data_IF_720847358626
#
_entry.id   IF_720847358626
#
_cell.length_a   1.000
_cell.length_b   1.000
_cell.length_c   1.000
_cell.angle_alpha   90.00
_cell.angle_beta   90.00
_cell.angle_gamma   90.00
#
_symmetry.space_group_name_H-M   'P 1'
#
loop_
_entity.id
_entity.type
_entity.pdbx_description
1 polymer ?
#
# COMPACT_ATOMS: atom_id res chain seq x y z
N UNK A 1 -12.78 -1.09 24.93
CA UNK A 1 -12.10 -2.53 24.58
C UNK A 1 -13.19 -2.94 23.14
N UNK A 2 -12.99 -3.14 22.12
CA UNK A 2 -13.75 -3.89 21.43
C UNK A 2 -13.35 -4.98 21.31
N UNK A 3 -14.52 -6.16 20.81
CA UNK A 3 -14.36 -7.48 20.71
C UNK A 3 -14.60 -7.40 19.24
N UNK A 4 -13.71 -7.56 18.54
CA UNK A 4 -13.09 -7.79 16.96
C UNK A 4 -13.30 -9.25 16.65
N UNK A 5 -13.96 -9.84 15.56
CA UNK A 5 -13.48 -11.19 14.93
C UNK A 5 -13.68 -10.85 13.50
N UNK A 6 -12.70 -11.58 13.05
CA UNK A 6 -12.66 -11.42 10.99
C UNK A 6 -12.56 -12.02 10.79
N UNK A 7 -13.58 -12.86 9.64
CA UNK A 7 -13.98 -13.87 8.77
C UNK A 7 -13.16 -13.46 7.84
N UNK A 8 -12.68 -14.96 7.31
CA UNK A 8 -11.81 -15.23 5.66
C UNK A 8 -12.11 -16.39 6.02
N UNK A 9 -12.98 -16.36 4.09
CA UNK A 9 -13.32 -17.49 3.12
C UNK A 9 -12.46 -18.43 3.31
N UNK A 10 -11.11 -18.00 2.64
CA UNK A 10 -10.02 -19.23 3.05
C UNK A 10 -9.39 -20.01 3.91
N UNK A 11 -8.82 -20.94 4.10
CA UNK A 11 -8.47 -21.56 5.04
C UNK A 11 -7.33 -20.56 5.60
N UNK A 12 -6.73 -19.76 5.49
CA UNK A 12 -5.60 -18.68 5.92
C UNK A 12 -5.69 -17.54 5.25
N UNK A 13 -5.04 -16.57 6.09
CA UNK A 13 -4.90 -14.96 5.61
C UNK A 13 -4.08 -15.11 4.12
N UNK A 14 -3.64 -13.82 3.84
CA UNK A 14 -2.64 -13.55 2.39
C UNK A 14 -2.81 -14.88 1.47
N UNK A 15 -4.44 -15.46 1.28
CA UNK A 15 -4.97 -16.02 0.12
C UNK A 15 -5.62 -15.49 -0.65
N UNK A 16 -5.28 -14.09 -0.76
CA UNK A 16 -6.46 -13.41 -1.98
C UNK A 16 -5.08 -12.49 -2.84
N UNK A 17 -5.77 -11.00 -3.09
CA UNK A 17 -5.27 -9.84 -3.56
C UNK A 17 -3.57 -9.59 -2.57
N UNK A 18 -4.50 -9.74 -1.11
CA UNK A 18 -3.21 -9.31 -0.15
C UNK A 18 -1.10 -9.76 -0.55
N UNK A 19 -1.65 -11.08 -0.84
CA UNK A 19 -0.32 -11.73 -1.87
C UNK A 19 0.05 -11.28 -3.13
N UNK A 20 -1.12 -11.25 -3.78
CA UNK A 20 -0.80 -11.03 -5.62
C UNK A 20 -0.86 -9.58 -5.91
N UNK A 21 0.42 -9.10 -5.53
CA UNK A 21 0.78 -7.38 -5.84
C UNK A 21 1.89 -7.50 -6.10
N UNK A 22 2.26 -6.39 -6.63
CA UNK A 22 3.84 -5.62 -6.57
C UNK A 22 4.59 -5.63 -5.56
N UNK A 23 3.57 -5.20 -4.30
CA UNK A 23 4.90 -4.94 -2.65
C UNK A 23 5.40 -3.61 -2.73
N UNK A 24 4.65 -2.57 -3.43
CA UNK A 24 5.26 -1.44 -4.19
C UNK A 24 4.59 -0.82 -2.43
N UNK A 25 5.24 0.25 -2.40
CA UNK A 25 4.91 1.55 -0.93
C UNK A 25 5.11 2.70 -1.98
N UNK A 26 3.85 2.71 -2.75
CA UNK A 26 3.89 4.33 -3.04
C UNK A 26 4.11 5.70 -2.39
N UNK A 27 5.11 6.56 -3.17
CA UNK A 27 5.20 7.85 -2.21
C UNK A 27 4.19 8.57 -2.19
N UNK A 28 3.06 8.38 -3.18
CA UNK A 28 1.90 9.46 -3.81
C UNK A 28 1.88 10.47 -4.27
N UNK A 29 2.90 10.38 -5.24
CA UNK A 29 3.18 11.64 -6.40
C UNK A 29 1.79 11.12 -7.37
N UNK A 30 1.40 10.24 -7.13
CA UNK A 30 0.55 10.16 -8.68
C UNK A 30 -1.16 10.51 -8.36
N UNK A 31 -1.45 9.98 -6.74
CA UNK A 31 -2.78 10.31 -6.46
C UNK A 31 -3.57 11.90 -6.62
N UNK A 32 -4.70 11.66 -7.12
CA UNK A 32 -5.37 13.06 -7.08
C UNK A 32 -4.86 14.05 -5.98
N UNK A 33 -4.80 15.46 -6.09
CA UNK A 33 -4.45 16.43 -5.03
C UNK A 33 -5.43 16.59 -3.75
N UNK A 34 -5.60 16.24 -2.75
CA UNK A 34 -7.04 16.96 -1.80
C UNK A 34 -7.81 15.53 -1.51
N UNK A 35 -7.37 13.99 -2.27
CA UNK A 35 -8.38 13.11 -2.09
C UNK A 35 -8.16 12.35 -1.02
N UNK A 36 -8.49 11.41 -0.01
CA UNK A 36 -8.77 10.53 0.72
C UNK A 36 -7.40 9.78 0.66
N UNK A 37 -7.41 9.23 -1.01
CA UNK A 37 -6.40 8.26 -1.40
C UNK A 37 -4.87 9.11 -1.65
N UNK A 38 -4.38 10.26 -1.86
CA UNK A 38 -3.64 10.68 -1.82
C UNK A 38 -3.14 11.07 -0.51
N UNK A 39 -3.79 11.42 0.63
CA UNK A 39 -3.74 11.21 2.13
C UNK A 39 -3.23 10.14 2.49
N UNK A 40 -4.06 9.41 2.55
CA UNK A 40 -4.18 7.93 3.08
C UNK A 40 -2.83 6.99 2.51
N UNK A 41 -2.35 7.59 1.27
CA UNK A 41 -0.99 6.73 0.95
C UNK A 41 0.14 7.73 1.40
N UNK A 42 0.51 9.16 1.28
CA UNK A 42 1.38 9.48 2.58
C UNK A 42 1.50 8.81 3.59
N UNK A 43 0.23 9.05 4.18
CA UNK A 43 0.46 8.87 5.64
C UNK A 43 0.97 7.02 5.81
N UNK A 44 -0.06 6.24 5.00
CA UNK A 44 0.94 4.69 5.15
C UNK A 44 2.44 4.99 4.72
N UNK A 45 2.86 5.60 3.49
CA UNK A 45 4.20 5.36 3.39
C UNK A 45 5.29 5.88 4.38
N UNK A 46 4.62 6.85 5.03
CA UNK A 46 5.23 7.47 6.36
C UNK A 46 5.40 6.35 7.39
N UNK A 47 4.33 6.05 7.94
CA UNK A 47 4.23 4.99 8.52
C UNK A 47 4.89 3.39 8.28
N UNK A 48 5.25 3.28 7.35
CA UNK A 48 5.03 1.49 6.97
C UNK A 48 7.07 0.95 7.09
N UNK A 49 7.89 2.28 7.28
CA UNK A 49 9.25 1.64 8.05
C UNK A 49 9.17 1.48 9.27
N UNK A 50 8.26 2.41 10.44
CA UNK A 50 8.41 1.98 11.73
C UNK A 50 7.68 0.89 11.74
N UNK A 51 6.56 0.79 11.52
CA UNK A 51 5.54 -0.99 11.50
C UNK A 51 6.41 -2.00 10.96
N UNK A 52 7.49 -1.84 10.13
CA UNK A 52 8.11 -3.32 9.44
C UNK A 52 9.32 -3.35 10.85
N UNK A 53 9.53 -2.55 11.51
CA UNK A 53 10.59 -2.56 12.54
C UNK A 53 9.64 -3.37 13.79
N UNK A 54 8.52 -2.83 14.17
CA UNK A 54 7.76 -3.34 14.97
C UNK A 54 7.16 -4.49 15.15
N UNK A 55 6.85 -4.95 14.16
CA UNK A 55 6.49 -6.04 13.26
C UNK A 55 7.11 -7.57 12.58
N UNK A 56 8.35 -6.99 12.29
CA UNK A 56 8.92 -7.51 12.27
C UNK A 56 8.81 -8.01 10.81
N UNK A 57 8.70 -7.64 9.38
CA UNK A 57 8.39 -7.60 8.39
C UNK A 57 9.24 -7.32 7.36
N UNK A 58 9.72 -7.64 5.98
CA UNK A 58 10.51 -7.59 4.98
C UNK A 58 9.80 -5.97 4.46
N UNK A 59 11.15 -5.00 4.62
CA UNK A 59 10.54 -3.68 3.87
C UNK A 59 11.87 -3.01 3.71
N UNK A 60 11.92 -1.90 2.41
CA UNK A 60 13.04 -2.06 2.07
C UNK A 60 12.82 -0.10 1.20
N UNK A 61 13.05 0.78 1.89
CA UNK A 61 13.01 2.11 0.93
C UNK A 61 14.14 2.12 0.15
N UNK A 62 13.80 1.72 -0.90
CA UNK A 62 14.77 2.43 -2.63
C UNK A 62 14.48 3.33 -3.58
N UNK A 63 13.27 3.67 -2.69
CA UNK A 63 12.83 5.13 -4.24
C UNK A 63 12.18 4.43 -4.86
N UNK A 64 11.62 5.36 -5.94
CA UNK A 64 11.25 4.97 -7.44
C UNK A 64 11.49 6.25 -8.14
N UNK A 65 11.65 5.16 -9.55
CA UNK A 65 11.72 6.17 -10.35
C UNK A 65 10.02 6.52 -11.95
N UNK A 66 9.97 7.56 -12.16
CA UNK A 66 9.29 7.56 -13.56
C UNK A 66 9.80 7.96 -14.46
N UNK A 67 10.18 7.21 -15.51
CA UNK A 67 11.06 7.03 -16.07
C UNK A 67 10.11 8.17 -17.77
N UNK A 68 10.98 9.21 -18.23
CA UNK A 68 10.76 10.05 -19.38
C UNK A 68 11.57 9.26 -20.74
N UNK A 69 10.87 8.32 -21.62
CA UNK A 69 11.97 8.20 -22.74
C UNK A 69 11.85 9.28 -24.03
N UNK A 70 10.84 10.19 -24.11
CA UNK A 70 10.20 10.71 -24.99
C UNK A 70 10.03 12.05 -24.69
N UNK A 71 10.71 13.39 -25.48
CA UNK A 71 10.76 14.62 -25.19
C UNK A 71 9.37 15.28 -24.71
N UNK A 72 8.19 14.82 -25.68
CA UNK A 72 6.94 15.22 -25.18
C UNK A 72 6.15 14.78 -23.70
N UNK A 73 6.75 13.95 -22.98
CA UNK A 73 6.39 13.47 -21.91
C UNK A 73 6.48 14.60 -20.56
N UNK A 74 7.45 15.20 -21.14
CA UNK A 74 8.36 16.42 -20.31
C UNK A 74 6.83 17.31 -18.89
N UNK A 75 6.33 17.48 -19.72
CA UNK A 75 4.66 18.34 -19.39
C UNK A 75 4.41 17.26 -18.13
N UNK A 76 3.84 16.00 -18.28
CA UNK A 76 3.48 14.68 -17.84
C UNK A 76 4.61 15.06 -16.46
N UNK A 77 5.70 14.86 -16.58
CA UNK A 77 6.88 14.59 -15.07
C UNK A 77 6.65 15.85 -14.35
N UNK A 78 6.58 16.74 -15.19
CA UNK A 78 6.20 18.10 -14.14
C UNK A 78 5.24 18.11 -13.78
N UNK A 79 4.05 17.70 -13.76
CA UNK A 79 2.38 17.67 -13.43
C UNK A 79 2.68 16.32 -12.17
N UNK A 80 3.27 15.41 -12.36
CA UNK A 80 3.60 14.59 -11.51
C UNK A 80 3.94 14.98 -10.11
N UNK A 81 5.55 15.71 -10.71
CA UNK A 81 6.36 17.02 -9.59
C UNK A 81 5.30 17.55 -8.83
N UNK A 82 4.59 18.47 -9.45
CA UNK A 82 3.70 19.56 -8.97
C UNK A 82 2.42 19.13 -8.30
N UNK A 83 2.03 17.42 -8.37
CA UNK A 83 1.08 16.73 -7.99
C UNK A 83 1.41 16.32 -6.74
N UNK A 84 2.61 15.50 -6.16
CA UNK A 84 3.32 15.05 -5.40
C UNK A 84 3.92 16.01 -4.38
N UNK A 85 4.24 17.56 -4.35
CA UNK A 85 4.47 18.47 -3.91
C UNK A 85 3.59 19.11 -2.95
N UNK A 86 1.92 18.95 -3.97
CA UNK A 86 1.04 19.16 -2.97
C UNK A 86 0.27 17.85 -2.37
N UNK A 87 0.57 16.98 -2.10
CA UNK A 87 0.11 16.20 -1.49
C UNK A 87 1.20 15.44 -0.41
N UNK A 88 2.58 16.85 -0.06
CA UNK A 88 3.28 16.21 0.63
C UNK A 88 4.20 15.71 0.49
N UNK A 89 4.83 15.12 -0.50
CA UNK A 89 5.57 13.99 -0.68
C UNK A 89 6.93 14.37 -0.97
N UNK A 90 7.65 14.08 0.09
CA UNK A 90 9.31 14.46 0.46
C UNK A 90 10.07 14.22 -0.61
N UNK A 91 11.37 15.05 -1.04
CA UNK A 91 12.14 14.77 -1.42
C UNK A 91 12.18 14.42 -3.20
N UNK A 92 10.51 14.81 -3.53
CA UNK A 92 10.86 14.61 -5.32
C UNK A 92 11.82 15.84 -5.94
N UNK A 93 12.02 15.09 -6.66
CA UNK A 93 12.72 15.54 -7.66
C UNK A 93 13.38 14.67 -9.33
N UNK A 94 13.42 16.04 -10.53
CA UNK A 94 13.09 15.36 -11.56
C UNK A 94 14.99 15.16 -11.90
N UNK A 95 15.25 14.30 -12.43
CA UNK A 95 16.64 13.82 -12.51
C UNK A 95 17.26 13.86 -13.91
N UNK A 96 18.03 14.70 -14.58
CA UNK A 96 18.55 14.29 -15.50
C UNK A 96 19.34 12.26 -16.08
N UNK A 97 19.79 12.35 -17.30
CA UNK A 97 20.14 10.90 -17.88
C UNK A 97 21.28 10.60 -17.12
N UNK A 98 22.05 11.72 -16.72
CA UNK A 98 23.72 11.32 -15.74
C UNK A 98 22.84 11.04 -14.37
N UNK A 99 22.58 11.59 -13.51
CA UNK A 99 21.92 11.32 -12.36
C UNK A 99 21.37 9.99 -12.29
N UNK A 100 20.56 9.49 -13.05
CA UNK A 100 19.62 8.55 -13.29
C UNK A 100 20.33 7.22 -13.19
N UNK A 101 21.13 7.11 -14.25
CA UNK A 101 22.33 6.20 -14.47
C UNK A 101 23.68 5.61 -13.53
N UNK A 102 23.97 6.99 -12.50
CA UNK A 102 24.41 6.69 -11.43
C UNK A 102 23.76 6.06 -10.61
N UNK A 103 22.42 5.66 -10.30
CA UNK A 103 21.63 5.41 -9.40
C UNK A 103 21.28 3.57 -9.96
N UNK A 104 21.37 3.66 -11.34
CA UNK A 104 20.91 2.55 -11.91
C UNK A 104 21.15 2.58 -13.59
N UNK A 105 22.52 1.99 -13.19
CA UNK A 105 23.18 1.34 -14.82
C UNK A 105 22.49 0.62 -15.80
N UNK A 106 21.50 -0.03 -15.49
CA UNK A 106 21.13 -0.99 -16.52
C UNK A 106 19.90 -0.25 -17.23
N UNK A 107 19.48 1.07 -17.11
CA UNK A 107 18.38 1.53 -17.17
C UNK A 107 18.68 1.73 -19.24
N UNK A 108 18.03 1.58 -19.99
CA UNK A 108 17.51 1.59 -21.22
C UNK A 108 18.69 3.10 -21.92
N UNK A 109 19.05 2.56 -23.38
CA UNK A 109 19.72 4.73 -23.86
C UNK A 109 18.68 5.07 -23.51
N UNK A 110 17.30 5.06 -23.99
CA UNK A 110 15.83 6.19 -24.50
C UNK A 110 15.73 6.90 -23.01
N UNK A 111 16.11 6.10 -21.84
CA UNK A 111 15.97 7.39 -20.96
C UNK A 111 16.22 8.85 -21.37
N UNK A 112 15.80 9.82 -20.94
CA UNK A 112 16.06 11.17 -20.96
C UNK A 112 16.12 11.69 -19.58
N UNK A 113 15.00 11.88 -18.94
CA UNK A 113 14.77 12.11 -17.52
C UNK A 113 13.95 11.04 -16.59
N UNK A 114 13.98 11.72 -15.29
CA UNK A 114 12.97 10.93 -14.90
C UNK A 114 12.68 11.43 -13.25
N UNK A 115 11.41 11.57 -12.68
CA UNK A 115 11.11 11.94 -11.07
C UNK A 115 11.52 10.65 -10.27
N UNK A 116 12.30 11.05 -9.78
CA UNK A 116 12.51 10.67 -8.37
C UNK A 116 12.17 10.66 -7.51
N UNK A 117 11.65 9.82 -6.24
CA UNK A 117 10.50 10.00 -5.41
C UNK A 117 11.40 9.09 -3.94
N UNK A 118 12.21 9.63 -3.38
CA UNK A 118 13.15 8.88 -2.26
C UNK A 118 12.34 8.26 -1.40
N UNK A 119 10.69 8.50 -1.22
CA UNK A 119 9.83 8.07 0.20
C UNK A 119 9.06 6.89 -0.52
N UNK A 120 9.50 5.98 -1.84
CA UNK A 120 9.21 5.15 -2.24
C UNK A 120 9.59 3.89 -1.76
N UNK A 121 9.17 2.86 -1.60
CA UNK A 121 9.79 1.35 -1.30
C UNK A 121 9.34 0.28 -1.46
N UNK A 122 9.73 -0.73 -1.52
CA UNK A 122 9.10 -1.87 -1.22
C UNK A 122 8.78 -2.78 0.22
N UNK A 123 8.07 -3.27 0.12
CA UNK A 123 7.55 -4.81 1.35
C UNK A 123 7.34 -6.03 0.49
N UNK A 124 7.45 -6.94 1.82
CA UNK A 124 7.05 -8.27 1.32
C UNK A 124 5.76 -8.17 1.48
N UNK A 125 4.32 -8.51 0.61
CA UNK A 125 2.79 -8.46 0.81
C UNK A 125 2.76 -9.76 1.66
N UNK A 126 3.24 -10.75 1.84
CA UNK A 126 3.27 -11.91 2.90
C UNK A 126 3.46 -11.84 4.22
N UNK A 127 4.42 -11.57 4.07
CA UNK A 127 5.20 -10.81 5.88
C UNK A 127 4.50 -9.13 6.18
N UNK A 128 4.15 -8.77 5.48
CA UNK A 128 3.14 -7.41 6.01
C UNK A 128 1.70 -8.03 6.54
N UNK A 129 1.21 -8.68 5.54
CA UNK A 129 -0.22 -9.45 5.68
C UNK A 129 -0.01 -10.59 6.84
N UNK A 130 0.70 -11.43 7.18
CA UNK A 130 0.97 -12.47 8.52
C UNK A 130 1.06 -11.33 9.38
N UNK A 131 2.50 -10.67 9.49
CA UNK A 131 2.24 -9.73 10.92
C UNK A 131 1.59 -9.16 11.32
N UNK A 132 0.77 -8.04 10.45
CA UNK A 132 -0.39 -7.68 10.68
C UNK A 132 -1.27 -8.51 11.57
N UNK A 133 -1.81 -10.01 10.97
CA UNK A 133 -2.96 -11.09 11.39
C UNK A 133 -2.34 -11.46 12.79
N UNK A 134 -1.20 -11.71 12.82
CA UNK A 134 -0.70 -12.32 14.15
C UNK A 134 -0.28 -11.07 15.05
N UNK A 135 -0.40 -9.77 14.89
CA UNK A 135 -0.23 -9.01 15.99
C UNK A 135 -1.62 -8.86 16.45
N UNK A 136 -2.81 -8.87 15.25
CA UNK A 136 -4.17 -8.57 15.75
C UNK A 136 -4.59 -9.72 16.43
N UNK A 137 -4.20 -10.66 16.30
CA UNK A 137 -4.45 -12.42 17.21
C UNK A 137 -3.84 -11.63 18.78
N UNK A 138 -2.80 -11.72 18.61
CA UNK A 138 -1.69 -11.08 19.97
C UNK A 138 -2.38 -10.44 21.09
N UNK A 139 -3.51 -9.25 20.24
CA UNK A 139 -4.34 -8.28 20.82
C UNK A 139 -5.61 -8.91 21.39
N UNK A 140 -5.88 -9.68 20.91
CA UNK A 140 -7.38 -10.32 21.11
C UNK A 140 -8.55 -10.63 19.85
N UNK A 141 -7.87 -10.23 18.78
CA UNK A 141 -8.98 -10.34 17.66
C UNK A 141 -8.84 -12.14 17.28
N UNK A 142 -9.77 -12.60 17.13
CA UNK A 142 -10.58 -14.31 16.91
C UNK A 142 -10.47 -13.83 15.64
N UNK A 143 -10.30 -14.83 14.81
CA UNK A 143 -9.93 -15.26 13.29
C UNK A 143 -10.57 -16.41 13.11
N UNK A 144 -11.87 -16.51 12.12
CA UNK A 144 -12.60 -17.53 11.73
C UNK A 144 -12.39 -17.83 9.96
N UNK A 145 -11.47 -18.72 9.78
CA UNK A 145 -11.21 -19.58 8.24
C UNK A 145 -12.45 -19.92 8.11
N UNK A 146 -12.44 -20.62 6.33
CA UNK A 146 -13.44 -21.11 5.83
C UNK A 146 -15.06 -20.30 6.21
N UNK A 147 -14.83 -19.35 6.28
CA UNK A 147 -16.04 -18.73 7.06
C UNK A 147 -16.49 -17.65 5.78
N UNK A 148 -17.27 -18.43 4.92
CA UNK A 148 -17.24 -16.98 3.88
C UNK A 148 -18.80 -16.14 4.13
N UNK A 149 -18.46 -15.00 4.40
CA UNK A 149 -20.07 -13.84 4.00
C UNK A 149 -20.74 -13.87 3.14
N UNK A 150 -21.72 -13.92 3.27
CA UNK A 150 -22.81 -14.67 1.67
C UNK A 150 -23.65 -13.38 1.97
N UNK A 151 -24.25 -12.72 3.31
CA UNK A 151 -25.10 -11.25 3.27
C UNK A 151 -25.23 -10.87 4.14
N UNK A 152 -24.81 -9.39 4.36
CA UNK A 152 -25.07 -8.60 5.63
C UNK A 152 -26.39 -7.79 5.43
N UNK A 153 -27.07 -7.49 6.62
CA UNK A 153 -28.03 -6.96 6.60
C UNK A 153 -28.31 -6.11 8.06
N UNK A 154 -29.10 -4.87 8.13
CA UNK A 154 -28.88 -4.12 9.45
C UNK A 154 -30.09 -4.50 10.09
N UNK A 155 -30.32 -4.75 11.43
CA UNK A 155 -31.58 -5.51 12.27
C UNK A 155 -31.52 -3.89 13.27
N UNK A 156 -32.11 -3.47 13.33
CA UNK A 156 -32.25 -1.90 14.13
C UNK A 156 -31.11 -1.19 14.45
N UNK A 157 -29.98 -1.32 15.59
CA UNK A 157 -29.03 -0.68 15.78
C UNK A 157 -27.91 -1.65 15.65
N UNK A 158 -27.54 -2.99 15.16
CA UNK A 158 -26.91 -3.75 14.93
C UNK A 158 -26.72 -4.54 13.17
N UNK A 159 -25.77 -5.20 13.09
CA UNK A 159 -25.86 -6.13 11.76
C UNK A 159 -25.88 -7.39 12.08
N UNK A 160 -26.57 -8.30 11.25
CA UNK A 160 -26.31 -9.60 11.09
C UNK A 160 -25.93 -10.03 10.05
N UNK A 161 -24.35 -10.63 10.14
CA UNK A 161 -23.47 -11.67 9.02
C UNK A 161 -24.11 -12.58 8.61
N UNK A 162 -24.39 -13.04 7.74
CA UNK A 162 -24.80 -14.54 7.26
C UNK A 162 -23.39 -14.96 6.94
N UNK A 163 -23.58 -16.52 7.50
CA UNK A 163 -22.57 -17.29 6.69
C UNK A 163 -22.70 -18.54 6.13
N UNK A 164 -21.97 -19.31 5.32
CA UNK A 164 -22.02 -20.86 5.50
C UNK A 164 -22.00 -21.72 7.20
N UNK A 165 -21.59 -20.97 7.83
CA UNK A 165 -21.88 -21.63 9.20
C UNK A 165 -22.61 -20.86 10.30
N UNK A 166 -23.32 -20.13 9.77
CA UNK A 166 -24.69 -19.98 10.52
C UNK A 166 -24.54 -18.44 10.60
N UNK A 167 -25.08 -17.57 10.87
CA UNK A 167 -25.57 -15.92 11.49
C UNK A 167 -24.51 -15.51 12.64
N UNK A 168 -24.18 -14.31 12.75
CA UNK A 168 -23.46 -13.63 13.52
C UNK A 168 -23.88 -12.31 14.03
N UNK A 169 -24.03 -11.84 15.28
CA UNK A 169 -24.22 -10.02 14.91
C UNK A 169 -23.06 -9.35 15.26
N UNK A 170 -23.59 -7.85 14.68
CA UNK A 170 -22.07 -7.08 14.97
C UNK A 170 -23.09 -5.71 15.77
N UNK A 171 -22.09 -4.61 16.49
CA UNK A 171 -22.27 -3.94 16.76
C UNK A 171 -21.85 -2.68 15.81
#
# INVERSE_FOLDING_TARGET
QLDILVLEKEEDVCCGTSKANSGIVHAGFDAPAGSLMAKLNVAGSRAMEALSKELDFPYRRNGSLVLMTRPDQRDALEALLENGRKNGVEGLEILDRDALLAMEPHLSDEVLAGLYAPTGAIVCPFGLTIALAENAAANGTEFRFDTQVQHIRREGDHFVVETGCGPMESR
#
